data_IF_792291895790
#
_entry.id   IF_792291895790
#
_cell.length_a   1.000
_cell.length_b   1.000
_cell.length_c   1.000
_cell.angle_alpha   90.00
_cell.angle_beta   90.00
_cell.angle_gamma   90.00
#
_symmetry.space_group_name_H-M   'P 1'
#
loop_
_entity.id
_entity.type
_entity.pdbx_description
1 polymer ?
#
# COMPACT_ATOMS: atom_id res chain seq x y z
N UNK A 1 2.85 -13.06 -17.49
CA UNK A 1 2.44 -12.02 -16.37
C UNK A 1 1.03 -12.07 -16.52
N UNK A 2 -0.09 -12.43 -15.76
CA UNK A 2 -1.25 -12.51 -15.01
C UNK A 2 -1.07 -10.56 -15.05
N UNK A 3 -2.46 -9.92 -15.84
CA UNK A 3 -3.44 -8.70 -15.88
C UNK A 3 -4.43 -9.00 -15.73
N UNK A 4 -5.54 -8.03 -14.98
CA UNK A 4 -6.96 -8.37 -14.81
C UNK A 4 -7.25 -6.54 -14.72
N UNK A 5 -7.86 -5.91 -15.92
CA UNK A 5 -8.70 -5.05 -15.17
C UNK A 5 -10.11 -5.24 -15.33
N UNK A 6 -10.73 -4.55 -14.37
CA UNK A 6 -11.96 -4.97 -13.29
C UNK A 6 -12.85 -3.80 -13.20
N UNK A 7 -14.10 -3.84 -13.52
CA UNK A 7 -14.81 -2.29 -13.82
C UNK A 7 -16.21 -2.34 -12.86
N UNK A 8 -16.42 -1.50 -12.33
CA UNK A 8 -17.03 -1.38 -11.43
C UNK A 8 -18.16 -0.36 -11.91
N UNK A 9 -19.61 -0.47 -12.47
CA UNK A 9 -20.18 0.48 -13.22
C UNK A 9 -20.82 1.33 -12.13
N UNK A 10 -20.93 0.97 -10.75
CA UNK A 10 -21.39 1.48 -9.51
C UNK A 10 -20.66 3.31 -9.74
N UNK A 11 -19.02 3.08 -8.93
CA UNK A 11 -18.45 4.10 -8.90
C UNK A 11 -17.80 4.42 -10.36
N UNK A 12 -17.92 4.02 -11.14
CA UNK A 12 -16.96 3.92 -12.83
C UNK A 12 -15.61 3.54 -12.52
N UNK A 13 -15.20 3.01 -11.55
CA UNK A 13 -13.71 2.99 -11.12
C UNK A 13 -13.40 1.51 -11.74
N UNK A 14 -11.97 1.08 -12.45
CA UNK A 14 -11.14 0.59 -12.60
C UNK A 14 -10.09 -0.21 -10.95
N UNK A 15 -10.40 -1.42 -11.32
CA UNK A 15 -9.49 -2.09 -10.46
C UNK A 15 -8.35 -3.03 -10.80
N UNK A 16 -6.95 -3.19 -10.71
CA UNK A 16 -5.72 -4.05 -11.61
C UNK A 16 -5.65 -4.98 -10.66
N UNK A 17 -5.16 -6.19 -11.37
CA UNK A 17 -4.89 -7.46 -10.79
C UNK A 17 -3.67 -7.45 -11.41
N UNK A 18 -2.51 -8.06 -10.75
CA UNK A 18 -1.31 -8.01 -11.47
C UNK A 18 -0.74 -9.33 -10.41
N UNK A 19 -0.21 -10.27 -11.27
CA UNK A 19 1.14 -11.16 -10.71
C UNK A 19 1.94 -11.36 -12.05
N UNK A 20 3.16 -11.95 -11.28
CA UNK A 20 4.14 -12.40 -12.69
C UNK A 20 4.33 -13.65 -12.98
N UNK A 21 3.10 -14.75 -12.33
CA UNK A 21 3.24 -15.94 -12.89
C UNK A 21 1.96 -16.60 -12.39
N UNK A 22 1.89 -17.98 -13.05
CA UNK A 22 0.42 -18.67 -12.46
C UNK A 22 0.71 -19.13 -10.60
N UNK A 23 0.13 -19.23 -10.00
CA UNK A 23 0.46 -19.45 -8.50
C UNK A 23 1.20 -19.31 -7.60
N UNK A 24 1.61 -17.51 -8.66
CA UNK A 24 2.48 -16.45 -7.65
C UNK A 24 1.60 -16.00 -6.67
N UNK A 25 2.58 -14.53 -6.00
CA UNK A 25 2.01 -13.29 -5.47
C UNK A 25 1.22 -13.11 -6.38
N UNK A 26 -0.04 -11.63 -5.72
CA UNK A 26 -0.68 -11.40 -6.55
C UNK A 26 -0.59 -9.34 -5.47
N UNK A 27 -0.89 -8.87 -6.43
CA UNK A 27 -1.19 -7.24 -6.10
C UNK A 27 -2.02 -6.76 -7.07
N UNK A 28 -3.34 -5.94 -5.70
CA UNK A 28 -4.64 -5.68 -6.85
C UNK A 28 -3.97 -3.92 -6.32
N UNK A 29 -4.60 -3.29 -7.37
CA UNK A 29 -4.66 -1.42 -7.35
C UNK A 29 -6.09 -1.18 -7.27
N UNK A 30 -6.26 -0.08 -6.59
CA UNK A 30 -7.75 0.42 -6.41
C UNK A 30 -8.85 -0.44 -6.40
N UNK A 31 -8.88 -1.32 -4.79
CA UNK A 31 -10.21 -2.25 -5.04
C UNK A 31 -11.67 -1.83 -4.00
N UNK A 32 -12.39 -1.84 -4.92
CA UNK A 32 -13.67 -1.47 -4.24
C UNK A 32 -14.19 -2.77 -3.11
N UNK A 33 -15.22 -2.01 -2.15
CA UNK A 33 -15.67 -2.64 -1.15
C UNK A 33 -16.17 -3.97 -1.66
N UNK A 34 -17.42 -3.30 -2.17
CA UNK A 34 -18.46 -3.62 -2.67
C UNK A 34 -18.10 -5.07 -3.68
N UNK A 35 -16.96 -5.23 -4.33
CA UNK A 35 -16.46 -6.17 -5.10
C UNK A 35 -15.60 -6.98 -4.22
N UNK A 36 -15.11 -7.10 -3.34
CA UNK A 36 -13.84 -7.97 -2.48
C UNK A 36 -14.25 -9.28 -2.60
N UNK A 37 -15.53 -9.45 -2.33
CA UNK A 37 -15.76 -10.98 -2.83
C UNK A 37 -15.22 -11.65 -4.15
N UNK A 38 -15.55 -10.45 -4.95
CA UNK A 38 -14.79 -10.82 -6.62
C UNK A 38 -13.50 -11.02 -6.50
N UNK A 39 -13.15 -10.15 -6.12
CA UNK A 39 -11.65 -10.14 -5.62
C UNK A 39 -11.00 -11.00 -4.71
N UNK A 40 -11.72 -11.59 -3.86
CA UNK A 40 -10.92 -13.32 -3.55
C UNK A 40 -11.15 -14.34 -4.09
N UNK A 41 -12.37 -14.54 -4.90
CA UNK A 41 -12.56 -15.84 -5.72
C UNK A 41 -11.35 -15.52 -7.02
N UNK A 42 -11.32 -14.68 -7.45
CA UNK A 42 -10.49 -14.51 -9.18
C UNK A 42 -9.27 -14.91 -8.79
N UNK A 43 -8.49 -14.39 -7.60
CA UNK A 43 -6.80 -15.55 -7.17
C UNK A 43 -7.00 -16.29 -7.17
N UNK A 44 -8.05 -17.47 -6.29
CA UNK A 44 -8.23 -18.44 -6.01
C UNK A 44 -8.35 -19.36 -7.19
N UNK A 45 -9.16 -18.50 -8.00
CA UNK A 45 -9.76 -19.67 -9.21
C UNK A 45 -7.73 -19.44 -9.81
N UNK A 46 -7.07 -18.60 -9.71
CA UNK A 46 -5.96 -18.71 -10.50
C UNK A 46 -4.81 -19.21 -9.57
N UNK A 47 -4.92 -19.75 -8.62
CA UNK A 47 -4.01 -20.09 -7.58
C UNK A 47 -3.07 -19.26 -7.06
N UNK A 48 -3.46 -18.05 -6.85
CA UNK A 48 -2.82 -16.74 -6.52
C UNK A 48 -3.11 -16.65 -4.83
N UNK A 49 -2.04 -15.92 -4.41
CA UNK A 49 -1.68 -15.70 -3.31
C UNK A 49 -1.96 -13.95 -3.70
N UNK A 50 -3.06 -13.30 -3.04
CA UNK A 50 -2.94 -11.60 -2.56
C UNK A 50 -2.32 -11.20 -1.44
N UNK A 51 -0.89 -10.66 -1.95
CA UNK A 51 0.40 -10.74 -1.04
C UNK A 51 0.30 -8.67 -0.99
N UNK A 52 -0.29 -8.07 -1.98
CA UNK A 52 -0.49 -6.74 -1.35
C UNK A 52 -1.65 -6.17 -2.00
N UNK A 53 -2.41 -5.57 -1.50
CA UNK A 53 -3.44 -4.09 -2.14
C UNK A 53 -2.69 -2.88 -1.67
N UNK A 54 -3.31 -2.21 -2.98
CA UNK A 54 -3.11 -0.50 -2.88
C UNK A 54 -3.90 0.37 -3.59
N UNK A 55 -3.75 1.72 -2.60
CA UNK A 55 -4.52 2.97 -3.70
C UNK A 55 -3.59 3.80 -4.13
N UNK A 56 -4.29 4.23 -5.26
CA UNK A 56 -3.89 5.60 -5.98
C UNK A 56 -3.49 6.92 -4.64
N UNK A 57 -4.80 6.68 -4.04
CA UNK A 57 -5.23 8.27 -3.63
C UNK A 57 -6.46 7.62 -2.30
N UNK A 58 -6.74 8.69 -1.55
CA UNK A 58 -7.94 8.13 -1.09
C UNK A 58 -9.06 9.07 -1.68
N UNK A 59 -9.92 8.05 -2.46
CA UNK A 59 -11.06 7.65 -2.93
C UNK A 59 -12.25 8.68 -2.55
N UNK A 60 -12.90 9.35 -3.33
CA UNK A 60 -14.31 10.08 -3.01
C UNK A 60 -15.36 9.28 -3.34
N UNK A 61 -15.61 8.80 -4.52
CA UNK A 61 -16.60 7.67 -5.27
C UNK A 61 -16.88 6.59 -4.84
N UNK A 62 -16.01 5.74 -3.84
CA UNK A 62 -16.62 4.82 -3.36
C UNK A 62 -15.48 4.24 -2.16
N UNK A 63 -15.87 3.27 -1.37
CA UNK A 63 -15.27 2.97 -0.17
C UNK A 63 -14.34 1.51 -0.70
N UNK A 64 -12.83 1.71 -0.31
CA UNK A 64 -11.85 0.79 -0.65
C UNK A 64 -11.57 -0.71 0.06
N UNK A 65 -11.65 -1.19 -0.41
CA UNK A 65 -11.84 -2.74 0.04
C UNK A 65 -10.01 -2.76 0.53
N UNK A 66 -9.08 -2.16 0.73
CA UNK A 66 -8.29 -2.36 1.23
C UNK A 66 -7.67 -3.11 2.99
N UNK A 67 -8.77 -2.48 3.69
CA UNK A 67 -8.98 -2.60 5.03
C UNK A 67 -9.16 -4.53 4.58
N UNK A 68 -10.65 -4.64 4.24
CA UNK A 68 -11.05 -5.52 4.05
C UNK A 68 -10.75 -7.18 3.65
N UNK A 69 -9.91 -6.75 2.26
CA UNK A 69 -9.09 -7.40 1.88
C UNK A 69 -7.62 -7.65 2.93
N UNK A 70 -7.20 -6.59 4.08
CA UNK A 70 -6.00 -7.14 4.65
C UNK A 70 -6.64 -7.96 5.53
N UNK A 71 -8.01 -7.69 6.23
CA UNK A 71 -8.22 -8.54 7.30
C UNK A 71 -8.47 -10.14 6.57
N UNK A 72 -9.68 -10.65 5.91
CA UNK A 72 -9.25 -11.43 5.34
C UNK A 72 -8.14 -12.59 4.86
N UNK A 73 -7.41 -11.71 3.99
CA UNK A 73 -6.33 -12.14 3.42
C UNK A 73 -4.82 -12.21 4.02
N UNK A 74 -4.46 -11.11 4.85
CA UNK A 74 -3.35 -10.56 5.56
C UNK A 74 -2.29 -10.54 4.87
N UNK A 75 -3.13 -9.60 3.19
CA UNK A 75 -2.16 -9.23 2.30
C UNK A 75 -1.45 -7.42 3.03
N UNK A 76 -0.38 -7.01 2.60
CA UNK A 76 0.06 -5.51 3.04
C UNK A 76 -0.91 -4.83 2.28
N UNK A 77 -1.37 -3.61 2.89
CA UNK A 77 -2.23 -2.25 2.58
C UNK A 77 -0.62 -1.38 2.00
N UNK A 78 -1.28 -0.54 1.19
CA UNK A 78 0.09 0.30 0.61
C UNK A 78 -0.82 1.48 0.17
N UNK A 79 -0.33 2.72 0.66
CA UNK A 79 -0.61 3.73 0.18
C UNK A 79 0.31 4.75 0.38
N UNK A 80 0.30 6.47 -0.70
CA UNK A 80 1.08 7.46 -0.51
C UNK A 80 1.64 7.70 0.70
N UNK A 81 2.29 8.57 1.24
CA UNK A 81 3.29 8.79 2.20
C UNK A 81 2.14 9.98 3.19
N UNK A 82 1.91 10.81 2.03
CA UNK A 82 0.60 12.02 1.91
C UNK A 82 -0.52 11.44 2.41
N UNK A 83 -0.78 10.45 2.62
CA UNK A 83 -2.13 9.85 2.40
C UNK A 83 -2.09 9.85 4.41
N UNK A 84 -3.60 10.31 4.97
CA UNK A 84 -3.58 10.51 6.15
C UNK A 84 -4.77 9.28 6.47
N UNK A 85 -4.42 8.69 6.21
CA UNK A 85 -5.24 7.37 6.29
C UNK A 85 -4.73 6.97 7.88
N UNK A 86 -5.39 6.33 9.09
CA UNK A 86 -5.14 6.20 10.37
C UNK A 86 -4.50 4.79 10.17
N UNK A 87 -4.60 3.60 9.49
CA UNK A 87 -4.24 2.55 9.57
C UNK A 87 -4.00 1.89 7.99
N UNK A 88 -2.54 1.56 7.87
CA UNK A 88 -1.62 1.36 6.30
C UNK A 88 -0.65 0.54 7.20
N UNK A 89 -0.22 -0.72 6.07
CA UNK A 89 0.54 -1.32 6.85
C UNK A 89 2.15 -0.96 5.92
N UNK A 90 2.14 -0.61 4.70
CA UNK A 90 3.34 0.51 4.33
C UNK A 90 2.73 1.39 3.45
N UNK A 91 3.71 2.94 3.80
CA UNK A 91 4.04 4.33 3.23
C UNK A 91 4.87 4.34 2.73
N UNK A 92 4.48 4.78 1.09
CA UNK A 92 5.12 4.96 -0.45
C UNK A 92 5.74 6.72 -0.35
N UNK A 93 6.70 6.80 -0.39
CA UNK A 93 7.78 8.17 -0.98
C UNK A 93 7.31 7.95 -2.30
N UNK A 94 8.35 9.13 -2.82
CA UNK A 94 8.27 9.26 -3.99
C UNK A 94 9.58 8.15 -4.72
N UNK A 95 9.53 7.74 -5.85
CA UNK A 95 9.99 6.59 -6.43
C UNK A 95 10.68 5.36 -5.71
N UNK A 96 10.20 5.30 -4.60
CA UNK A 96 9.73 4.25 -3.94
C UNK A 96 9.17 3.07 -4.62
N UNK A 97 9.76 1.51 -4.55
CA UNK A 97 9.34 0.54 -5.28
C UNK A 97 8.05 -0.74 -3.93
N UNK A 98 7.48 -0.73 -5.02
CA UNK A 98 6.18 -1.83 -4.55
C UNK A 98 6.64 -3.55 -5.70
N UNK A 99 6.80 -4.24 -4.52
CA UNK A 99 7.28 -5.57 -5.42
C UNK A 99 6.34 -6.95 -4.56
N UNK A 100 6.02 -7.80 -5.59
CA UNK A 100 5.39 -9.16 -5.10
C UNK A 100 6.66 -9.72 -6.29
N UNK A 101 6.05 -11.33 -6.27
CA UNK A 101 7.37 -12.00 -7.17
C UNK A 101 6.84 -11.95 -8.46
N UNK A 102 7.99 -11.65 -9.18
CA UNK A 102 7.93 -11.09 -10.75
C UNK A 102 7.26 -9.91 -11.25
N UNK A 103 6.88 -9.17 -10.09
CA UNK A 103 6.46 -7.67 -10.24
C UNK A 103 6.96 -6.20 -9.42
N UNK A 104 7.38 -5.58 -10.15
CA UNK A 104 7.53 -4.40 -9.75
C UNK A 104 7.23 -2.73 -10.47
N UNK A 105 6.45 -2.10 -9.12
CA UNK A 105 6.12 -1.16 -9.32
C UNK A 105 6.70 0.73 -8.99
N UNK A 106 6.52 1.49 -9.73
CA UNK A 106 7.64 2.42 -9.17
C UNK A 106 6.39 3.42 -8.32
N UNK A 107 6.73 4.10 -7.57
CA UNK A 107 5.88 5.07 -6.97
C UNK A 107 5.59 6.34 -7.51
N UNK A 108 5.29 6.83 -8.14
CA UNK A 108 5.50 8.11 -8.29
C UNK A 108 4.36 9.30 -7.65
N UNK A 109 5.42 10.09 -6.93
CA UNK A 109 4.06 11.23 -6.52
C UNK A 109 3.43 12.18 -6.99
N UNK A 110 2.16 11.85 -7.63
CA UNK A 110 1.56 12.93 -8.42
C UNK A 110 0.39 13.70 -7.98
N UNK A 111 0.63 14.75 -6.81
CA UNK A 111 -0.56 15.76 -6.52
C UNK A 111 -1.05 16.70 -6.87
N UNK A 112 -2.54 17.00 -7.36
CA UNK A 112 -3.27 17.26 -7.93
C UNK A 112 -4.72 17.40 -8.18
N UNK A 113 -4.87 15.91 -8.49
CA UNK A 113 -6.48 15.63 -7.84
C UNK A 113 -7.05 15.51 -6.49
N UNK A 114 -5.74 14.94 -5.75
CA UNK A 114 -5.70 15.23 -4.59
C UNK A 114 -4.48 15.57 -3.82
N UNK A 115 -3.78 15.68 -2.71
CA UNK A 115 -2.32 16.04 -1.81
C UNK A 115 -2.00 14.48 -1.84
N UNK A 116 -2.71 13.84 -1.79
CA UNK A 116 -2.01 12.20 -1.56
C UNK A 116 -1.71 11.10 -2.95
N UNK A 117 -2.19 11.84 -4.54
CA UNK A 117 -2.28 11.10 -5.69
C UNK A 117 -1.27 10.59 -5.83
N UNK A 118 -1.23 9.32 -6.26
CA UNK A 118 0.43 8.74 -6.45
C UNK A 118 -0.20 7.48 -8.29
N UNK A 119 0.67 7.73 -9.08
CA UNK A 119 0.65 6.72 -9.86
C UNK A 119 2.06 5.97 -9.74
N UNK A 120 1.41 4.39 -10.48
CA UNK A 120 2.32 3.36 -10.42
C UNK A 120 2.67 2.80 -11.83
N UNK A 121 3.91 3.08 -11.90
CA UNK A 121 5.11 2.92 -13.38
C UNK A 121 5.26 1.19 -13.23
N UNK A 122 5.27 0.37 -14.57
CA UNK A 122 5.85 -0.45 -14.84
C UNK A 122 7.00 -0.33 -16.10
N UNK A 123 7.49 -1.05 -16.76
CA UNK A 123 8.74 -0.56 -17.90
C UNK A 123 7.55 -0.64 -18.93
N UNK A 124 6.09 -1.12 -19.07
CA UNK A 124 5.35 -0.77 -20.12
C UNK A 124 4.19 0.12 -19.61
N UNK A 125 3.76 0.06 -18.68
CA UNK A 125 2.88 0.58 -18.59
C UNK A 125 2.43 1.53 -17.30
N UNK A 126 1.37 2.35 -17.16
CA UNK A 126 1.33 3.57 -15.82
C UNK A 126 0.34 3.21 -15.05
N UNK A 127 -0.37 2.87 -13.87
CA UNK A 127 -1.18 3.04 -13.27
C UNK A 127 -1.83 4.29 -13.01
N UNK A 128 -1.94 5.10 -13.68
CA UNK A 128 -2.85 7.10 -13.18
C UNK A 128 -3.68 7.25 -12.14
N UNK A 129 -4.40 6.37 -11.34
CA UNK A 129 -5.81 6.61 -10.81
C UNK A 129 -5.94 7.82 -11.25
N UNK A 130 -6.47 8.98 -10.28
CA UNK A 130 -6.96 10.01 -11.03
C UNK A 130 -6.24 10.98 -11.65
N UNK A 131 -5.17 10.97 -11.75
CA UNK A 131 -4.45 12.12 -12.20
C UNK A 131 -4.19 12.23 -13.62
N UNK A 132 -4.35 11.00 -14.32
CA UNK A 132 -4.65 11.48 -15.82
C UNK A 132 -5.80 10.15 -16.23
N UNK A 133 -6.51 10.61 -16.74
CA UNK A 133 -7.74 9.67 -17.33
C UNK A 133 -8.03 9.53 -18.90
N UNK A 134 -8.06 8.65 -19.56
CA UNK A 134 -8.22 8.49 -21.03
C UNK A 134 -9.22 10.12 -21.97
N UNK A 135 -8.34 10.59 -22.49
CA UNK A 135 -8.67 11.92 -22.86
C UNK A 135 -9.53 13.47 -22.03
N UNK A 136 -8.64 13.31 -20.65
CA UNK A 136 -9.53 13.66 -19.65
C UNK A 136 -8.46 13.74 -18.27
N UNK A 137 -8.21 14.18 -17.18
CA UNK A 137 -7.84 14.26 -16.08
C UNK A 137 -8.95 14.71 -14.92
N UNK A 138 -8.51 13.99 -13.61
CA UNK A 138 -9.12 14.19 -12.74
C UNK A 138 -9.37 15.75 -12.18
N UNK A 139 -10.33 15.64 -11.28
CA UNK A 139 -11.11 17.03 -11.19
C UNK A 139 -9.77 17.81 -10.06
N UNK A 140 -9.58 18.80 -9.32
CA UNK A 140 -8.71 19.82 -8.61
C UNK A 140 -9.68 20.39 -7.79
N UNK A 141 -10.75 20.71 -7.37
CA UNK A 141 -11.36 21.50 -6.70
C UNK A 141 -12.15 21.14 -5.61
N UNK A 142 -11.50 19.53 -4.97
CA UNK A 142 -11.60 19.28 -3.60
C UNK A 142 -10.90 18.50 -2.96
N UNK A 143 -10.77 17.88 -1.84
CA UNK A 143 -9.39 17.13 -1.34
C UNK A 143 -8.36 17.59 -1.16
N UNK A 144 -8.37 18.85 -1.66
CA UNK A 144 -6.70 19.73 -1.48
C UNK A 144 -6.47 19.54 -2.96
N UNK A 145 -6.88 19.57 -3.37
CA UNK A 145 -6.40 19.32 -5.16
C UNK A 145 -6.01 20.95 -5.43
N UNK A 146 -5.16 20.70 -6.32
CA UNK A 146 -4.35 22.13 -7.45
C UNK A 146 -4.13 21.90 -8.22
N UNK A 147 -4.54 22.51 -9.42
CA UNK A 147 -4.81 22.63 -10.69
C UNK A 147 -3.33 22.46 -11.06
N UNK A 148 -2.62 23.47 -10.43
CA UNK A 148 -0.84 23.89 -10.97
C UNK A 148 -0.20 22.60 -10.56
N UNK A 149 -0.58 22.05 -9.46
CA UNK A 149 -0.03 20.59 -8.85
C UNK A 149 -0.08 19.41 -10.20
N UNK A 150 -1.17 19.51 -10.48
CA UNK A 150 -1.81 18.49 -11.28
C UNK A 150 -0.78 18.85 -13.04
N UNK A 151 -0.78 20.14 -13.10
CA UNK A 151 -0.61 20.15 -14.60
C UNK A 151 0.93 19.90 -14.77
N UNK A 152 1.92 20.03 -12.80
CA UNK A 152 3.18 20.08 -13.07
C UNK A 152 3.75 17.72 -12.86
N UNK A 153 2.88 17.47 -12.28
CA UNK A 153 2.70 16.02 -11.97
C UNK A 153 2.50 15.00 -13.58
N UNK A 154 1.47 15.73 -13.98
CA UNK A 154 1.07 15.34 -15.71
C UNK A 154 2.20 15.43 -16.66
N UNK A 155 2.76 17.19 -16.57
CA UNK A 155 3.54 17.47 -17.91
C UNK A 155 4.78 17.03 -17.69
N UNK A 156 5.14 17.76 -16.18
CA UNK A 156 7.09 16.70 -16.14
C UNK A 156 7.45 15.29 -15.70
N UNK A 157 5.95 14.59 -15.20
CA UNK A 157 6.25 13.37 -14.67
C UNK A 157 5.84 12.22 -15.68
N UNK A 158 4.23 12.21 -16.03
CA UNK A 158 3.52 11.27 -16.91
C UNK A 158 3.88 11.82 -18.48
N UNK A 159 3.93 12.48 -19.05
CA UNK A 159 4.35 13.04 -20.28
C UNK A 159 5.76 12.70 -20.28
N UNK A 160 6.93 12.51 -19.63
CA UNK A 160 8.30 12.38 -19.87
C UNK A 160 8.37 10.61 -20.29
N UNK A 161 7.13 9.70 -19.91
CA UNK A 161 7.29 8.51 -20.01
C UNK A 161 7.67 8.13 -21.42
N UNK A 162 8.15 6.59 -22.00
CA UNK A 162 8.09 6.48 -23.22
C UNK A 162 6.53 6.54 -23.65
N UNK A 163 6.78 7.18 -24.92
CA UNK A 163 5.44 7.69 -25.48
C UNK A 163 4.27 6.70 -26.09
N UNK A 164 5.32 5.28 -26.06
CA UNK A 164 4.65 3.44 -26.08
C UNK A 164 3.99 3.10 -24.54
N UNK A 165 3.63 4.01 -23.35
CA UNK A 165 3.86 3.29 -22.51
C UNK A 165 2.51 3.75 -22.26
N UNK A 166 1.64 2.66 -22.07
CA UNK A 166 -0.07 2.32 -21.41
C UNK A 166 -0.05 2.94 -20.77
N UNK A 167 -1.36 4.01 -20.92
CA UNK A 167 -2.20 4.08 -19.50
C UNK A 167 -3.40 3.68 -18.91
N UNK A 168 -3.24 3.24 -17.74
CA UNK A 168 -4.39 2.38 -17.05
C UNK A 168 -4.67 3.63 -16.04
N UNK A 169 -6.23 4.21 -15.90
CA UNK A 169 -6.69 5.13 -15.51
C UNK A 169 -7.64 4.46 -14.09
N UNK A 170 -7.67 6.09 -13.30
CA UNK A 170 -8.53 4.88 -11.73
C UNK A 170 -10.19 4.99 -12.26
N UNK A 171 -10.31 5.55 -13.75
CA UNK A 171 -11.68 6.03 -13.58
C UNK A 171 -12.29 5.83 -15.18
N UNK A 172 -13.05 5.24 -16.10
CA UNK A 172 -13.70 6.08 -17.27
C UNK A 172 -15.14 5.99 -17.54
N UNK A 173 -15.95 6.66 -17.93
CA UNK A 173 -17.18 6.99 -18.02
C UNK A 173 -17.77 7.18 -19.50
N UNK A 174 -16.93 6.48 -20.71
CA UNK A 174 -17.14 6.13 -21.62
C UNK A 174 -16.94 5.10 -22.18
N UNK A 175 -16.60 3.95 -21.38
CA UNK A 175 -16.36 2.78 -22.02
C UNK A 175 -14.82 2.69 -22.77
N UNK A 176 -14.03 3.08 -22.24
CA UNK A 176 -12.27 3.32 -22.84
C UNK A 176 -11.80 2.90 -21.67
N UNK A 177 -11.03 1.86 -22.21
CA UNK A 177 -10.30 0.78 -21.37
C UNK A 177 -8.82 1.02 -20.95
N UNK A 178 -7.95 1.70 -22.21
CA UNK A 178 -6.63 1.79 -22.31
C UNK A 178 -6.30 3.06 -23.19
N UNK A 179 -5.25 3.49 -23.29
CA UNK A 179 -4.93 4.73 -24.12
C UNK A 179 -3.00 4.60 -23.72
N UNK A 180 -2.18 5.21 -24.68
CA UNK A 180 -1.37 5.41 -24.32
C UNK A 180 -0.86 7.05 -23.81
N UNK A 181 0.79 7.61 -23.96
CA UNK A 181 1.23 8.65 -23.34
C UNK A 181 1.09 9.30 -24.51
N UNK A 182 1.64 8.94 -25.86
CA UNK A 182 1.64 9.46 -26.99
C UNK A 182 0.02 10.30 -27.36
N UNK A 183 -0.83 9.12 -27.08
CA UNK A 183 -2.35 9.74 -27.80
C UNK A 183 -2.97 10.91 -26.46
N UNK A 184 -2.54 10.33 -25.45
CA UNK A 184 -2.75 11.08 -24.81
C UNK A 184 -2.58 12.44 -24.95
N UNK A 185 -1.01 13.34 -24.66
CA UNK A 185 -0.41 14.02 -25.11
C UNK A 185 -0.90 14.47 -26.55
N UNK A 186 -1.45 13.81 -27.46
CA UNK A 186 -1.68 14.40 -28.74
C UNK A 186 -3.28 14.76 -28.71
N UNK A 187 -3.99 14.27 -27.81
CA UNK A 187 -5.82 14.23 -28.09
C UNK A 187 -6.31 14.24 -26.81
N UNK A 188 -5.45 14.27 -25.75
CA UNK A 188 -6.31 14.66 -24.03
C UNK A 188 -6.63 16.38 -24.66
N UNK A 189 -7.94 16.58 -24.71
CA UNK A 189 -8.04 18.23 -24.68
C UNK A 189 -7.94 19.23 -23.83
N UNK A 190 -7.68 18.48 -22.44
CA UNK A 190 -7.12 19.17 -20.84
C UNK A 190 -5.79 19.41 -20.93
N UNK A 191 -4.57 18.79 -21.63
CA UNK A 191 -3.42 18.45 -22.33
C UNK A 191 -2.74 19.69 -23.19
N UNK A 192 -3.88 20.28 -24.11
CA UNK A 192 -3.39 21.05 -25.66
C UNK A 192 -3.69 22.61 -24.68
N UNK A 193 -2.42 22.56 -23.90
CA UNK A 193 -2.02 23.82 -23.25
C UNK A 193 -1.12 24.29 -23.54
N UNK A 194 -0.72 26.06 -22.90
CA UNK A 194 0.96 25.92 -22.90
C UNK A 194 1.66 26.52 -21.65
N UNK A 195 0.54 26.73 -20.55
CA UNK A 195 1.17 26.42 -19.25
C UNK A 195 0.45 26.18 -18.31
N UNK A 196 0.77 26.45 -17.07
CA UNK A 196 -0.01 25.79 -16.10
C UNK A 196 -1.39 26.65 -15.61
N UNK A 197 -0.94 28.03 -16.08
CA UNK A 197 -2.16 28.99 -15.83
C UNK A 197 -3.20 28.53 -16.71
N UNK A 198 -2.86 28.30 -17.67
CA UNK A 198 -4.15 27.81 -18.79
C UNK A 198 -4.80 26.55 -18.75
N UNK A 199 -4.25 25.63 -17.88
CA UNK A 199 -4.44 24.43 -17.38
C UNK A 199 -5.15 24.43 -16.28
N UNK A 200 -4.59 25.50 -15.54
CA UNK A 200 -5.71 25.55 -14.07
C UNK A 200 -7.01 26.83 -14.65
N UNK A 201 -6.83 27.61 -15.40
CA UNK A 201 -8.44 27.95 -16.35
C UNK A 201 -9.69 26.88 -16.85
N UNK A 202 -9.03 26.12 -17.44
CA UNK A 202 -9.89 24.80 -17.64
C UNK A 202 -10.41 24.13 -16.59
N UNK A 203 -9.26 23.99 -15.80
CA UNK A 203 -10.02 23.09 -13.96
C UNK A 203 -10.60 23.81 -13.47
N UNK A 204 -10.68 25.16 -13.19
CA UNK A 204 -11.69 26.18 -12.56
C UNK A 204 -13.18 26.47 -13.35
N UNK A 205 -13.00 26.21 -14.65
CA UNK A 205 -14.25 26.26 -15.60
C UNK A 205 -14.94 24.40 -15.12
N UNK A 206 -14.43 23.42 -14.84
CA UNK A 206 -15.12 22.71 -14.87
C UNK A 206 -16.46 22.24 -14.34
N UNK A 207 -17.36 22.50 -14.32
CA UNK A 207 -18.89 22.42 -13.49
C UNK A 207 -18.81 21.09 -13.29
N UNK A 208 -18.41 20.06 -12.61
CA UNK A 208 -18.52 18.52 -12.35
C UNK A 208 -19.32 18.82 -11.15
N UNK A 209 -20.55 17.88 -11.29
CA UNK A 209 -21.25 17.05 -9.77
C UNK A 209 -20.26 16.79 -8.73
N UNK A 210 -20.68 16.73 -7.53
CA UNK A 210 -19.77 16.14 -6.69
C UNK A 210 -20.16 14.12 -6.66
N UNK A 211 -19.11 13.66 -6.21
CA UNK A 211 -19.49 12.09 -5.96
C UNK A 211 -20.23 12.29 -5.31
N UNK A 212 -21.16 11.04 -5.31
CA UNK A 212 -22.90 11.01 -4.58
C UNK A 212 -22.20 10.34 -3.15
N UNK A 213 -20.98 9.68 -3.36
CA UNK A 213 -20.60 9.25 -2.08
C UNK A 213 -19.83 9.65 -1.29
N UNK A 214 -19.30 10.90 -1.55
CA UNK A 214 -18.20 11.83 -1.20
C UNK A 214 -18.09 11.55 0.77
N UNK A 215 -19.52 12.19 1.09
CA UNK A 215 -19.44 12.37 2.64
C UNK A 215 -19.63 11.12 3.32
N UNK A 216 -19.49 9.43 2.58
CA UNK A 216 -19.46 8.64 3.15
C UNK A 216 -17.90 8.34 3.00
N UNK A 217 -17.46 7.92 1.65
CA UNK A 217 -15.95 7.24 1.43
C UNK A 217 -15.21 8.07 1.84
N UNK A 218 -14.68 9.49 1.97
CA UNK A 218 -13.92 10.32 2.25
C UNK A 218 -13.21 9.88 3.98
N UNK A 219 -14.53 10.15 4.48
CA UNK A 219 -14.56 9.60 6.54
C UNK A 219 -13.82 8.18 6.55
N UNK A 220 -14.79 7.33 5.78
CA UNK A 220 -14.40 5.62 5.62
C UNK A 220 -13.08 5.58 5.00
N UNK A 221 -12.34 6.34 4.09
CA UNK A 221 -11.29 5.66 3.29
C UNK A 221 -10.06 6.39 4.52
N UNK A 222 -10.06 7.14 4.84
CA UNK A 222 -9.54 7.63 6.63
C UNK A 222 -9.35 6.98 7.58
N UNK A 223 -10.51 6.29 7.63
CA UNK A 223 -10.43 4.93 8.93
C UNK A 223 -10.92 3.93 8.08
N UNK A 224 -9.69 3.23 7.34
CA UNK A 224 -9.42 1.74 6.90
C UNK A 224 -9.73 0.61 8.34
N UNK A 225 -9.71 0.88 9.42
CA UNK A 225 -9.93 0.08 10.14
C UNK A 225 -8.73 -0.86 10.46
N UNK A 226 -9.21 -0.84 11.81
CA UNK A 226 -8.14 -2.77 12.43
C UNK A 226 -8.54 -2.48 13.31
N UNK A 227 -9.31 -3.74 13.41
CA UNK A 227 -10.48 -5.03 14.11
C UNK A 227 -9.62 -5.66 14.70
N UNK A 228 -8.65 -5.78 15.33
CA UNK A 228 -7.20 -6.59 15.70
C UNK A 228 -7.13 -6.42 17.03
N UNK A 229 -7.72 -5.63 17.64
CA UNK A 229 -7.61 -5.46 19.02
C UNK A 229 -8.42 -6.07 20.10
N UNK A 230 -8.44 -7.43 20.33
CA UNK A 230 -8.43 -8.24 21.22
C UNK A 230 -8.31 -8.24 22.44
N UNK A 231 -9.02 -8.49 23.31
CA UNK A 231 -7.92 -7.53 24.73
C UNK A 231 -7.06 -8.60 25.08
N UNK A 232 -6.67 -9.82 24.65
CA UNK A 232 -5.57 -10.69 24.55
C UNK A 232 -4.43 -9.88 23.73
N UNK A 233 -4.52 -9.38 22.59
CA UNK A 233 -3.59 -8.60 21.54
C UNK A 233 -3.55 -7.31 22.53
N UNK A 234 -4.26 -6.39 22.92
CA UNK A 234 -3.87 -5.49 23.67
C UNK A 234 -3.16 -5.60 24.97
N UNK A 235 -3.44 -6.77 26.07
CA UNK A 235 -2.55 -6.91 26.88
C UNK A 235 -1.04 -7.29 26.36
N UNK A 236 -0.73 -7.80 25.53
CA UNK A 236 0.55 -8.27 24.75
C UNK A 236 0.60 -7.20 23.58
N UNK A 237 0.44 -5.66 23.66
CA UNK A 237 1.11 -4.51 23.03
C UNK A 237 1.70 -3.65 23.84
N UNK A 238 3.02 -3.59 23.39
CA UNK A 238 3.94 -2.81 24.67
C UNK A 238 4.51 -1.20 23.76
N UNK A 239 4.13 -0.64 24.60
CA UNK A 239 4.79 0.86 24.59
C UNK A 239 6.19 0.88 23.88
N UNK A 240 6.56 2.00 23.41
CA UNK A 240 7.95 1.92 23.00
C UNK A 240 9.16 2.40 23.99
N UNK A 241 8.91 2.73 25.05
CA UNK A 241 9.51 3.11 26.22
C UNK A 241 9.65 1.80 27.18
N UNK A 242 8.91 1.15 26.91
CA UNK A 242 9.16 -0.38 27.76
C UNK A 242 9.66 -1.26 27.19
N UNK A 243 9.62 -1.48 25.42
CA UNK A 243 10.01 -2.41 24.53
C UNK A 243 11.70 -2.00 24.88
N UNK A 244 12.27 -0.59 24.67
CA UNK A 244 13.37 -0.28 24.92
C UNK A 244 14.16 -0.80 26.50
N UNK A 245 13.61 -0.59 27.35
CA UNK A 245 13.79 -1.72 28.51
C UNK A 245 14.55 -3.05 28.51
N UNK A 246 13.99 -3.70 27.30
CA UNK A 246 13.83 -5.19 26.86
C UNK A 246 15.53 -5.09 25.75
N UNK A 247 15.79 -4.63 25.05
CA UNK A 247 16.78 -4.12 24.27
C UNK A 247 17.79 -4.58 24.68
N UNK A 248 18.83 -5.43 23.56
CA UNK A 248 19.95 -5.88 24.59
C UNK A 248 19.99 -7.43 25.32
N UNK A 249 18.31 -7.51 25.75
CA UNK A 249 18.12 -8.67 26.55
C UNK A 249 18.30 -10.34 25.86
N UNK A 250 19.13 -11.24 26.48
CA UNK A 250 19.11 -12.06 25.71
C UNK A 250 17.68 -13.32 25.32
N UNK A 251 17.02 -13.23 26.74
CA UNK A 251 15.49 -13.33 26.84
C UNK A 251 14.72 -13.32 25.77
N UNK A 252 14.87 -12.04 25.13
CA UNK A 252 13.95 -10.79 24.03
C UNK A 252 14.44 -11.22 22.51
N UNK A 253 13.48 -11.96 21.89
CA UNK A 253 14.05 -11.97 20.24
C UNK A 253 13.39 -10.89 19.30
N UNK A 254 14.01 -10.06 19.16
CA UNK A 254 13.46 -9.33 18.47
C UNK A 254 13.19 -9.48 16.91
N UNK A 255 12.22 -9.24 16.55
CA UNK A 255 11.83 -9.81 14.67
C UNK A 255 10.54 -8.25 13.83
N UNK A 256 11.37 -8.38 12.93
CA UNK A 256 10.77 -7.08 11.87
C UNK A 256 10.63 -7.96 11.19
N UNK A 257 9.10 -7.43 10.80
CA UNK A 257 8.37 -7.88 9.80
C UNK A 257 8.23 -7.08 8.46
N UNK A 258 9.06 -6.14 8.61
CA UNK A 258 8.98 -5.18 7.42
C UNK A 258 9.65 -5.84 6.05
N UNK A 259 9.48 -5.24 4.85
CA UNK A 259 10.16 -5.60 3.96
C UNK A 259 11.83 -5.04 3.88
N UNK A 260 12.21 -5.30 2.95
CA UNK A 260 13.62 -5.03 2.70
C UNK A 260 14.19 -3.81 2.18
N UNK A 261 13.46 -3.19 1.65
CA UNK A 261 13.11 -1.80 1.08
C UNK A 261 12.68 -0.82 2.26
N UNK A 262 11.86 -1.11 3.05
CA UNK A 262 11.87 -0.31 4.62
C UNK A 262 12.68 -0.45 5.23
N UNK A 263 13.34 -1.61 5.32
CA UNK A 263 14.46 -1.54 6.37
C UNK A 263 15.40 -0.89 5.78
N UNK A 264 15.99 -0.73 4.51
CA UNK A 264 17.20 0.09 3.84
C UNK A 264 17.02 1.28 4.04
N UNK A 265 15.49 1.89 4.36
CA UNK A 265 15.04 3.24 3.93
C UNK A 265 15.48 3.72 5.34
N UNK A 266 14.52 2.99 6.18
CA UNK A 266 14.32 3.64 7.82
C UNK A 266 14.66 3.25 8.53
N UNK A 267 16.09 1.85 8.40
CA UNK A 267 17.41 1.39 9.46
C UNK A 267 15.88 0.22 10.01
N UNK A 268 16.73 0.06 11.68
CA UNK A 268 16.15 -1.42 12.07
C UNK A 268 16.35 -1.12 13.41
N UNK A 269 15.36 -1.77 14.30
CA UNK A 269 16.04 -1.76 15.87
C UNK A 269 17.36 -2.81 15.74
N UNK A 270 18.36 -2.93 16.72
CA UNK A 270 19.43 -3.36 16.96
C UNK A 270 18.87 -4.27 17.20
N UNK A 271 19.98 -5.26 16.51
CA UNK A 271 19.93 -7.07 16.57
C UNK A 271 18.75 -7.78 16.46
N UNK A 272 17.74 -7.04 15.69
CA UNK A 272 16.47 -7.95 15.56
C UNK A 272 16.49 -8.67 14.53
N UNK A 273 16.14 -10.08 14.36
CA UNK A 273 15.92 -10.79 13.33
C UNK A 273 14.99 -10.44 12.01
N UNK A 274 15.09 -10.42 11.02
CA UNK A 274 14.50 -10.00 9.86
C UNK A 274 13.89 -11.43 9.20
N UNK A 275 12.38 -11.00 9.51
CA UNK A 275 11.14 -12.13 8.93
C UNK A 275 10.12 -11.78 8.32
N UNK A 276 10.08 -11.05 7.15
CA UNK A 276 8.96 -10.48 6.45
C UNK A 276 7.84 -11.17 6.66
N UNK A 277 6.80 -10.22 6.91
CA UNK A 277 5.37 -10.24 7.29
C UNK A 277 4.67 -12.22 6.60
N UNK A 278 5.00 -11.84 4.86
CA UNK A 278 4.52 -12.50 4.24
C UNK A 278 5.13 -14.05 4.23
N UNK A 279 6.30 -14.37 4.79
CA UNK A 279 6.91 -15.86 5.94
C UNK A 279 6.48 -15.91 6.96
N UNK A 280 5.45 -14.95 7.36
CA UNK A 280 5.42 -15.22 8.91
C UNK A 280 4.70 -16.29 8.85
N UNK A 281 3.64 -16.79 8.30
CA UNK A 281 2.88 -18.20 8.57
C UNK A 281 3.75 -19.60 8.13
N UNK A 282 4.20 -19.40 7.39
CA UNK A 282 5.69 -20.64 7.43
C UNK A 282 6.32 -21.31 8.59
N UNK A 283 6.77 -19.76 9.02
CA UNK A 283 7.59 -19.99 10.01
C UNK A 283 6.60 -19.89 11.93
N UNK A 284 6.07 -19.74 11.55
CA UNK A 284 5.40 -20.08 13.24
C UNK A 284 4.19 -21.36 13.20
N UNK A 285 4.43 -22.32 12.97
CA UNK A 285 3.78 -23.08 12.14
C UNK A 285 4.96 -24.60 12.70
N UNK A 286 4.21 -25.39 13.51
CA UNK A 286 5.31 -26.86 13.86
C UNK A 286 6.56 -26.93 13.11
N UNK A 287 7.87 -27.22 13.36
CA UNK A 287 8.77 -27.20 12.76
C UNK A 287 8.88 -25.42 11.64
N UNK A 288 8.44 -24.63 11.62
CA UNK A 288 9.07 -23.40 11.79
C UNK A 288 10.42 -22.77 12.27
N UNK A 289 11.14 -21.65 11.82
CA UNK A 289 11.85 -21.35 12.17
C UNK A 289 11.48 -20.58 13.42
N UNK A 290 10.20 -19.40 13.77
CA UNK A 290 10.07 -18.82 14.87
C UNK A 290 9.53 -19.45 15.39
N UNK A 291 8.46 -20.47 15.49
CA UNK A 291 8.27 -21.50 16.31
C UNK A 291 9.62 -22.21 16.80
N UNK A 292 10.09 -23.07 16.50
CA UNK A 292 11.41 -23.47 17.16
C UNK A 292 11.71 -22.21 18.26
N UNK A 293 12.33 -20.83 17.81
CA UNK A 293 13.09 -20.00 19.00
C UNK A 293 12.31 -19.54 19.24
N UNK A 294 10.98 -19.31 19.45
CA UNK A 294 9.97 -19.03 21.00
C UNK A 294 9.62 -20.25 21.83
N UNK A 295 10.02 -21.58 21.15
CA UNK A 295 10.01 -22.58 22.38
C UNK A 295 10.89 -22.80 22.91
N UNK A 296 12.30 -21.81 23.51
CA UNK A 296 13.24 -21.89 23.73
C UNK A 296 12.92 -21.31 24.98
N UNK A 297 13.33 -22.08 26.47
CA UNK A 297 13.00 -21.94 28.03
C UNK A 297 13.55 -19.99 27.96
N UNK A 298 12.28 -19.45 28.52
CA UNK A 298 12.71 -18.40 29.16
C UNK A 298 12.72 -17.13 27.93
N UNK A 299 12.36 -17.77 26.76
CA UNK A 299 12.56 -16.74 25.63
C UNK A 299 10.95 -16.15 25.44
N UNK A 300 10.90 -14.37 25.03
CA UNK A 300 10.12 -14.06 24.53
C UNK A 300 10.23 -13.11 23.14
N UNK A 301 9.16 -13.28 22.07
CA UNK A 301 9.05 -12.90 20.86
C UNK A 301 8.76 -11.55 21.10
N UNK A 302 9.12 -10.62 20.71
CA UNK A 302 8.75 -9.63 20.47
C UNK A 302 8.57 -8.88 19.05
N UNK A 303 7.78 -8.87 18.42
CA UNK A 303 7.10 -8.55 16.76
C UNK A 303 7.57 -6.83 17.14
N UNK A 304 7.44 -6.48 15.46
CA UNK A 304 7.15 -5.34 15.21
C UNK A 304 7.43 -4.92 13.70
N UNK A 305 6.53 -4.17 13.46
CA UNK A 305 6.67 -3.46 11.68
C UNK A 305 6.76 -1.84 11.69
N UNK A 306 6.37 -1.68 10.71
CA UNK A 306 6.49 0.09 10.37
C UNK A 306 5.37 0.95 11.39
N UNK A 307 4.19 0.42 11.65
CA UNK A 307 3.61 1.58 12.39
C UNK A 307 2.56 0.48 13.05
N UNK A 308 3.43 -0.90 13.41
CA UNK A 308 2.20 -1.94 14.55
C UNK A 308 0.99 -2.58 13.98
N UNK A 309 0.26 -2.25 13.30
CA UNK A 309 -0.73 -3.28 12.37
C UNK A 309 -0.13 -4.85 12.03
N UNK A 310 0.94 -4.64 11.26
CA UNK A 310 1.21 -6.34 10.64
C UNK A 310 1.66 -7.03 12.09
N UNK A 311 2.39 -6.32 12.68
CA UNK A 311 2.83 -6.92 13.85
C UNK A 311 1.63 -7.30 15.26
N UNK A 312 0.64 -6.56 15.13
CA UNK A 312 -0.52 -7.06 15.90
C UNK A 312 -1.88 -8.39 15.00
N UNK A 313 -1.34 -8.23 13.66
CA UNK A 313 -2.04 -8.92 12.92
C UNK A 313 -1.19 -10.82 13.33
N UNK A 314 0.26 -10.08 13.08
CA UNK A 314 1.19 -11.46 13.61
C UNK A 314 1.01 -12.04 14.60
N UNK A 315 0.76 -11.17 15.41
CA UNK A 315 0.47 -11.62 17.07
C UNK A 315 -0.63 -12.83 17.45
N UNK A 316 -1.81 -12.10 16.60
CA UNK A 316 -2.45 -12.99 16.67
C UNK A 316 -2.56 -14.32 15.76
N UNK A 317 -1.97 -14.65 14.63
CA UNK A 317 -1.57 -15.76 13.41
C UNK A 317 -0.72 -16.73 15.31
N UNK A 318 0.55 -15.60 15.78
CA UNK A 318 1.17 -16.69 16.87
C UNK A 318 0.03 -16.95 18.00
N UNK A 319 -0.61 -16.45 18.60
CA UNK A 319 -1.21 -17.17 19.56
C UNK A 319 -2.65 -18.13 18.82
N UNK A 320 -2.87 -17.80 17.58
CA UNK A 320 -3.74 -18.90 17.11
C UNK A 320 -3.03 -20.50 17.12
N UNK A 321 -1.85 -20.22 16.78
CA UNK A 321 -0.85 -21.32 16.83
C UNK A 321 -0.19 -22.09 18.30
N UNK A 322 -0.41 -21.38 19.23
CA UNK A 322 0.06 -21.83 20.83
C UNK A 322 1.28 -21.43 21.09
N UNK A 323 1.58 -20.16 20.26
CA UNK A 323 2.92 -19.43 20.72
C UNK A 323 2.57 -18.19 21.63
N UNK A 324 1.84 -18.68 22.89
CA UNK A 324 1.50 -17.28 23.74
C UNK A 324 2.66 -16.40 24.86
N UNK A 325 4.13 -16.85 24.16
CA UNK A 325 4.84 -15.87 25.06
C UNK A 325 5.76 -14.94 23.63
N UNK A 326 4.47 -14.18 23.12
CA UNK A 326 4.60 -13.00 22.31
C UNK A 326 4.41 -11.93 22.41
N UNK A 327 4.83 -10.78 22.23
CA UNK A 327 4.07 -9.24 22.39
C UNK A 327 4.15 -8.71 21.13
N UNK A 328 3.94 -7.62 20.53
CA UNK A 328 4.41 -6.51 19.63
C UNK A 328 4.54 -4.98 19.71
N UNK A 329 5.55 -4.55 19.57
CA UNK A 329 5.43 -3.04 19.64
C UNK A 329 4.36 -2.10 19.07
N UNK A 330 3.64 -1.66 20.01
CA UNK A 330 2.37 -0.64 19.50
C UNK A 330 3.24 1.00 19.00
N UNK A 331 2.49 1.13 17.74
CA UNK A 331 2.66 2.06 16.54
C UNK A 331 3.77 1.80 16.04
N UNK A 332 4.66 0.57 16.16
CA UNK A 332 5.97 0.27 15.18
C UNK A 332 6.99 0.59 15.57
N UNK A 333 8.58 0.61 14.11
CA UNK A 333 9.00 1.79 14.11
C UNK A 333 9.01 3.43 14.51
N UNK A 334 8.15 3.65 13.75
CA UNK A 334 7.45 4.97 13.62
C UNK A 334 7.40 5.35 15.19
N UNK A 335 6.61 5.07 16.35
CA UNK A 335 6.56 5.21 17.85
C UNK A 335 8.18 4.83 17.86
N UNK A 336 8.87 3.77 17.94
CA UNK A 336 9.57 3.65 18.37
C UNK A 336 10.54 5.11 18.37
N UNK A 337 10.90 5.31 16.70
CA UNK A 337 11.74 6.34 16.54
C UNK A 337 11.49 7.67 16.99
N UNK A 338 10.08 7.72 17.23
CA UNK A 338 9.50 9.28 17.99
C UNK A 338 9.87 9.15 19.85
N UNK A 339 10.22 7.84 20.54
CA UNK A 339 10.51 7.61 21.74
C UNK A 339 11.84 8.18 21.92
N UNK A 340 12.77 7.80 21.01
CA UNK A 340 13.88 7.89 20.94
C UNK A 340 14.72 6.75 20.87
N UNK A 341 13.75 5.99 20.24
CA UNK A 341 14.86 4.46 20.39
C UNK A 341 15.83 4.40 18.99
N UNK A 342 16.89 3.52 19.73
CA UNK A 342 17.77 3.21 18.51
C UNK A 342 18.21 2.82 17.13
N UNK A 343 18.49 3.05 16.06
CA UNK A 343 18.54 2.82 14.78
C UNK A 343 19.49 2.08 14.77
N UNK A 344 20.20 1.16 13.57
CA UNK A 344 20.99 0.91 13.11
C UNK A 344 20.69 0.43 12.02
N UNK A 345 21.77 0.91 10.46
CA UNK A 345 21.86 0.40 9.61
C UNK A 345 21.79 -1.16 9.05
N UNK A 346 20.66 -2.16 8.44
CA UNK A 346 20.58 -3.33 8.82
C UNK A 346 21.69 -3.84 7.66
N UNK A 347 22.45 -5.52 8.42
CA UNK A 347 23.68 -5.71 8.17
C UNK A 347 23.03 -6.42 6.48
N UNK A 348 24.29 -6.03 5.02
CA UNK A 348 23.59 -6.99 4.32
C UNK A 348 23.44 -8.24 4.24
N UNK A 349 22.50 -9.11 4.03
CA UNK A 349 22.75 -10.52 4.30
C UNK A 349 23.90 -11.12 3.24
N UNK A 350 25.12 -11.76 4.07
CA UNK A 350 25.91 -12.64 3.70
C UNK A 350 25.38 -13.69 2.79
N UNK A 351 24.83 -13.85 1.51
CA UNK A 351 24.81 -14.50 0.34
C UNK A 351 25.90 -15.43 0.90
N UNK A 352 25.48 -16.81 2.11
CA UNK A 352 26.34 -18.05 1.92
C UNK A 352 25.65 -18.70 0.64
N UNK A 353 26.45 -18.81 -0.50
CA UNK A 353 27.17 -20.16 -1.43
C UNK A 353 26.31 -21.73 -0.96
#
# INVERSE_FOLDING_TARGET
MIFRQMFDSVSSTYTYLLAGRPGGEALIIDPVIEKVDHYLRLPSELGLTLAKALDTHVHADHISGLGLLRDRTRCITVMGRQAKVDVVSMRLGDGDRVEIEGVSLTALYTPGHTDCSYCYVMDDRVFTGDTLLIRGTGRTDFQNGDARAAYRSIFEKLLTLPPATLVYPGHDYKGDTVSTIAEEKAFNPRLQVKSADEYAEIMANLKLPNPRQMDVAVPANLAIGFNAESPEIRAASLGAREVMQRLGSPQTLFVDLREESERARDGVIPGSLHLPYQQLRGNIKPGGLLAAMAAEPGRSVLLYCAFGERSALALQDMFANGIGNACHLKGGLDAWVKAGGPIETPRPRTTQG
#
